data_IF_884140916001
#
_entry.id   IF_884140916001
#
_cell.length_a   1.000
_cell.length_b   1.000
_cell.length_c   1.000
_cell.angle_alpha   90.00
_cell.angle_beta   90.00
_cell.angle_gamma   90.00
#
_symmetry.space_group_name_H-M   'P 1'
#
loop_
_entity.id
_entity.type
_entity.pdbx_description
1 polymer ?
#
# COMPACT_ATOMS: atom_id res chain seq x y z
N UNK A 1 -0.72 15.45 -5.66
CA UNK A 1 -0.42 14.04 -6.07
C UNK A 1 -0.81 13.10 -6.77
N UNK A 2 0.96 12.90 -8.11
CA UNK A 2 0.00 11.80 -9.17
C UNK A 2 0.54 10.48 -8.65
N UNK A 3 -0.43 9.37 -8.39
CA UNK A 3 0.05 7.86 -8.32
C UNK A 3 0.34 6.84 -9.79
N UNK A 4 0.46 6.07 -9.85
CA UNK A 4 0.62 5.59 -10.77
C UNK A 4 -0.29 4.50 -10.77
N UNK A 5 -0.81 3.60 -11.70
CA UNK A 5 -2.06 2.57 -11.72
C UNK A 5 -1.21 1.57 -10.66
N UNK A 6 -0.38 1.64 -10.20
CA UNK A 6 0.03 0.07 -9.21
C UNK A 6 -0.11 0.68 -8.11
N UNK A 7 0.48 2.16 -7.97
CA UNK A 7 0.59 2.80 -6.63
C UNK A 7 -1.22 3.08 -5.81
N UNK A 8 -1.96 3.05 -7.19
CA UNK A 8 -3.84 3.36 -6.87
C UNK A 8 -3.70 2.03 -6.27
N UNK A 9 -3.58 0.81 -7.06
CA UNK A 9 -4.07 -0.69 -7.04
C UNK A 9 -3.56 -1.07 -5.49
N UNK A 10 -2.53 -0.21 -5.26
CA UNK A 10 -2.44 -0.83 -3.79
C UNK A 10 -2.98 -0.34 -2.70
N UNK A 11 -3.63 1.15 -2.70
CA UNK A 11 -4.25 2.30 -2.03
C UNK A 11 -5.65 1.56 -2.00
N UNK A 12 -6.37 1.25 -3.12
CA UNK A 12 -7.60 0.48 -2.97
C UNK A 12 -7.87 -0.28 -2.43
N UNK A 13 -6.77 -1.39 -1.89
CA UNK A 13 -6.58 -2.71 -0.99
C UNK A 13 -6.18 -1.90 0.80
N UNK A 14 -5.00 -1.21 0.59
CA UNK A 14 -4.68 -0.79 2.20
C UNK A 14 -5.82 0.26 2.55
N UNK A 15 -6.34 1.00 1.90
CA UNK A 15 -7.38 2.16 1.95
C UNK A 15 -8.39 1.72 2.73
N UNK A 16 -8.88 0.50 2.39
CA UNK A 16 -9.97 -0.27 2.97
C UNK A 16 -9.62 -1.50 4.35
N UNK A 17 -8.55 -1.03 4.57
CA UNK A 17 -8.20 -1.69 5.81
C UNK A 17 -7.26 -3.40 5.45
N UNK A 18 -7.00 -3.47 4.55
CA UNK A 18 -6.44 -4.47 3.88
C UNK A 18 -4.99 -4.22 4.66
N UNK A 19 -4.12 -5.21 4.94
CA UNK A 19 -2.32 -5.21 5.06
C UNK A 19 -1.72 -5.70 3.90
N UNK A 20 -0.55 -5.01 3.78
CA UNK A 20 0.21 -5.48 2.74
C UNK A 20 1.71 -6.28 2.83
N UNK A 21 1.56 -7.63 2.72
CA UNK A 21 2.99 -8.59 3.42
C UNK A 21 3.68 -8.87 2.54
N UNK A 22 5.02 -9.03 3.09
CA UNK A 22 6.14 -9.33 1.90
C UNK A 22 5.90 -10.73 1.68
N UNK A 23 6.18 -10.82 0.60
CA UNK A 23 6.32 -12.25 -0.42
C UNK A 23 7.83 -12.83 -0.23
N UNK A 24 7.62 -13.59 -1.37
CA UNK A 24 8.97 -14.20 -1.80
C UNK A 24 9.54 -13.11 -2.64
N UNK A 25 10.53 -12.95 -2.61
CA UNK A 25 11.61 -11.97 -2.88
C UNK A 25 11.28 -10.65 -2.72
N UNK A 26 11.19 -9.88 -4.17
CA UNK A 26 10.86 -8.24 -4.08
C UNK A 26 9.17 -8.27 -3.39
N UNK A 27 8.71 -9.40 -4.00
CA UNK A 27 6.72 -9.36 -4.07
C UNK A 27 6.36 -8.88 -2.59
N UNK A 28 4.90 -8.19 -3.05
CA UNK A 28 4.16 -7.93 -1.99
C UNK A 28 3.09 -7.97 -2.48
N UNK A 29 2.36 -9.11 -1.38
CA UNK A 29 1.15 -9.79 -1.33
C UNK A 29 -0.28 -9.03 -0.73
N UNK A 30 -1.29 -9.06 -0.92
CA UNK A 30 -2.52 -8.62 -0.43
C UNK A 30 -3.63 -9.72 -0.92
N UNK A 31 -3.91 -10.01 0.26
CA UNK A 31 -5.22 -11.25 0.02
C UNK A 31 -4.66 -12.25 -0.72
N UNK A 32 -3.29 -13.04 -0.70
CA UNK A 32 -2.98 -14.11 -0.89
C UNK A 32 -2.60 -13.42 -2.60
N UNK A 33 -2.91 -12.51 -3.05
CA UNK A 33 -1.96 -12.21 -3.96
C UNK A 33 -0.96 -11.14 -4.31
N UNK A 34 -0.55 -11.10 -5.70
CA UNK A 34 0.76 -10.59 -5.42
C UNK A 34 0.21 -9.10 -6.01
N UNK A 35 0.66 -8.07 -5.14
CA UNK A 35 -0.18 -6.74 -5.74
C UNK A 35 0.87 -5.38 -6.73
N UNK A 36 1.86 -6.01 -5.64
CA UNK A 36 3.50 -4.90 -6.47
C UNK A 36 4.66 -5.67 -6.11
N UNK A 37 5.63 -4.46 -6.52
CA UNK A 37 7.06 -5.06 -5.55
C UNK A 37 7.01 -3.93 -4.14
N UNK A 38 8.18 -4.29 -3.82
CA UNK A 38 8.74 -3.68 -2.49
C UNK A 38 8.94 -2.14 -2.69
N UNK A 39 9.69 -1.73 -3.97
CA UNK A 39 9.46 -0.32 -4.65
C UNK A 39 8.75 0.23 -4.57
N UNK A 40 7.12 -0.46 -5.21
CA UNK A 40 5.67 0.53 -4.76
C UNK A 40 5.58 1.09 -3.58
N UNK A 41 5.94 0.20 -2.49
CA UNK A 41 5.44 0.24 -1.05
C UNK A 41 6.57 1.70 -0.67
N UNK A 42 7.43 1.32 -0.80
CA UNK A 42 8.83 2.23 -0.34
C UNK A 42 8.12 3.66 -1.04
N UNK A 43 7.80 3.49 -2.40
CA UNK A 43 7.15 4.72 -2.63
C UNK A 43 6.22 5.58 -2.30
N UNK A 44 5.10 4.79 -1.44
CA UNK A 44 4.02 5.13 -0.93
C UNK A 44 4.23 5.57 0.70
N UNK A 45 5.44 4.92 0.93
CA UNK A 45 5.72 5.24 2.33
C UNK A 45 6.33 6.69 2.28
N UNK A 46 7.50 7.20 1.30
CA UNK A 46 7.74 8.38 1.07
C UNK A 46 6.91 9.72 1.23
N UNK A 47 5.45 9.39 0.68
CA UNK A 47 4.50 9.87 0.26
C UNK A 47 3.55 9.75 1.65
N UNK A 48 4.34 9.34 2.63
CA UNK A 48 3.02 9.16 4.15
C UNK A 48 1.73 8.75 3.90
N UNK A 49 1.53 7.53 2.82
CA UNK A 49 0.34 7.10 2.65
C UNK A 49 0.60 6.01 3.71
N UNK A 50 1.58 5.41 3.59
CA UNK A 50 1.54 3.70 4.38
C UNK A 50 2.70 3.58 5.34
N UNK A 51 2.84 2.64 5.95
CA UNK A 51 3.38 2.47 6.94
C UNK A 51 3.78 1.26 7.07
N UNK A 52 5.00 0.86 7.64
CA UNK A 52 5.50 -1.02 7.90
C UNK A 52 5.48 -1.08 9.34
N UNK A 53 4.54 -2.02 9.96
CA UNK A 53 5.16 -2.65 11.21
C UNK A 53 6.35 -3.21 11.50
N UNK A 54 6.42 -3.62 12.95
CA UNK A 54 7.39 -4.81 13.39
C UNK A 54 7.49 -5.84 12.34
N UNK A 55 6.49 -6.06 12.15
CA UNK A 55 6.23 -7.61 11.06
C UNK A 55 6.25 -7.77 9.85
N UNK A 56 6.42 -6.45 9.42
CA UNK A 56 6.88 -5.86 8.06
C UNK A 56 5.62 -6.17 7.08
N UNK A 57 4.62 -5.92 7.67
CA UNK A 57 3.31 -5.39 7.24
C UNK A 57 3.08 -4.19 7.04
N UNK A 58 2.60 -3.81 5.80
CA UNK A 58 2.03 -2.43 5.72
C UNK A 58 0.73 -1.83 5.71
N UNK A 59 0.29 -0.84 6.41
CA UNK A 59 -0.71 -0.75 6.06
C UNK A 59 -0.97 1.23 5.96
N UNK A 60 -2.41 1.59 5.39
CA UNK A 60 -2.43 2.92 5.53
C UNK A 60 -2.37 3.62 6.60
N UNK A 61 -2.12 4.71 6.62
CA UNK A 61 -1.96 5.65 7.67
C UNK A 61 -3.55 6.38 7.52
N UNK A 62 -3.25 7.28 8.25
CA UNK A 62 -4.57 8.24 8.10
C UNK A 62 -4.71 8.94 7.16
N UNK A 63 -3.54 9.53 7.00
CA UNK A 63 -3.28 9.93 5.54
C UNK A 63 -3.86 9.44 4.53
N UNK A 64 -3.00 8.33 4.72
CA UNK A 64 -3.27 7.57 3.45
C UNK A 64 -4.72 6.80 3.30
N UNK A 65 -5.52 6.90 4.18
CA UNK A 65 -6.82 6.62 4.58
C UNK A 65 -7.69 7.55 3.91
N UNK A 66 -7.61 8.85 4.14
CA UNK A 66 -7.92 9.74 4.11
C UNK A 66 -7.79 10.41 2.27
N UNK A 67 -6.56 9.46 1.40
CA UNK A 67 -6.32 10.08 0.34
C UNK A 67 -6.91 9.13 -0.43
N UNK A 68 -7.41 7.62 0.27
CA UNK A 68 -7.98 6.98 -0.81
C UNK A 68 -9.53 8.00 -0.69
N UNK A 69 -9.94 7.84 0.79
CA UNK A 69 -11.16 8.20 0.47
C UNK A 69 -11.66 9.21 -0.54
N UNK A 70 -10.56 10.31 -0.83
CA UNK A 70 -10.73 11.42 -1.82
C UNK A 70 -10.90 11.16 -3.10
N UNK A 71 -10.51 9.94 -3.04
CA UNK A 71 -10.45 9.62 -4.65
C UNK A 71 -11.49 8.18 -5.02
N UNK A 72 -12.69 8.08 -3.75
CA UNK A 72 -13.14 7.24 -4.04
C UNK A 72 -12.78 5.74 -4.37
N UNK A 73 -11.81 5.55 -3.60
CA UNK A 73 -11.15 4.11 -3.52
C UNK A 73 -11.90 3.23 -2.42
#
# INVERSE_FOLDING_TARGET
MRLSQTQLKVMRWVGKGWSALPGAGSAVMVNGRRVCNVDTMHALERHGLVRQDDARCWAATDQGKEFARSLGL
#
